data_IF_383587023590
#
_entry.id   IF_383587023590
#
_cell.length_a   1.000
_cell.length_b   1.000
_cell.length_c   1.000
_cell.angle_alpha   90.00
_cell.angle_beta   90.00
_cell.angle_gamma   90.00
#
_symmetry.space_group_name_H-M   'P 1'
#
loop_
_entity.id
_entity.type
_entity.pdbx_description
1 polymer ?
#
# COMPACT_ATOMS: atom_id res chain seq x y z
N UNK A 1 78.42 -37.42 28.07
CA UNK A 1 77.55 -37.87 26.97
C UNK A 1 76.05 -37.33 27.51
N UNK A 2 75.96 -36.05 26.77
CA UNK A 2 74.89 -36.03 25.72
C UNK A 2 73.63 -36.80 25.50
N UNK A 3 72.58 -36.01 25.61
CA UNK A 3 70.83 -36.54 25.54
C UNK A 3 69.87 -36.12 25.68
N UNK A 4 69.41 -35.11 24.48
CA UNK A 4 68.56 -33.91 24.73
C UNK A 4 67.14 -34.80 24.30
N UNK A 5 66.27 -33.84 24.62
CA UNK A 5 64.67 -33.87 23.78
C UNK A 5 63.63 -34.21 24.68
N UNK A 6 62.41 -33.56 25.08
CA UNK A 6 61.51 -32.32 24.20
C UNK A 6 60.43 -32.65 24.70
N UNK A 7 59.98 -31.09 24.95
CA UNK A 7 58.83 -29.91 24.09
C UNK A 7 57.41 -30.75 24.04
N UNK A 8 56.50 -30.09 25.08
CA UNK A 8 54.88 -29.91 24.20
C UNK A 8 54.22 -29.18 25.52
N UNK A 9 54.12 -27.61 25.77
CA UNK A 9 53.15 -26.96 25.94
C UNK A 9 51.99 -26.99 25.01
N UNK A 10 50.65 -26.97 25.92
CA UNK A 10 49.45 -26.95 25.39
C UNK A 10 48.75 -27.43 26.06
N UNK A 11 47.60 -26.44 26.27
CA UNK A 11 46.64 -24.87 25.87
C UNK A 11 45.75 -24.66 26.98
N UNK A 12 46.22 -23.28 27.03
CA UNK A 12 45.15 -22.33 27.12
C UNK A 12 43.67 -22.50 26.53
N UNK A 13 42.54 -22.39 26.86
CA UNK A 13 41.57 -22.24 26.14
C UNK A 13 40.96 -20.91 27.35
N UNK A 14 41.63 -19.90 26.44
CA UNK A 14 40.90 -17.94 26.48
C UNK A 14 39.57 -18.32 25.55
N UNK A 15 38.67 -18.26 25.40
CA UNK A 15 37.42 -18.55 24.85
C UNK A 15 37.76 -16.59 24.40
N UNK A 16 37.72 -16.70 22.97
CA UNK A 16 38.12 -15.35 22.27
C UNK A 16 36.96 -14.25 22.62
N UNK A 17 37.09 -13.31 23.58
CA UNK A 17 36.38 -11.83 23.30
C UNK A 17 36.98 -11.66 22.27
N UNK A 18 36.14 -11.79 21.02
CA UNK A 18 35.90 -11.43 19.58
C UNK A 18 35.56 -9.79 19.94
N UNK A 19 36.92 -9.03 19.99
CA UNK A 19 37.27 -7.41 20.09
C UNK A 19 35.51 -6.99 18.94
N UNK A 20 34.86 -6.08 19.75
CA UNK A 20 34.27 -5.28 18.29
C UNK A 20 34.74 -4.62 17.83
N UNK A 21 35.00 -4.94 16.17
CA UNK A 21 35.50 -4.03 15.61
C UNK A 21 34.35 -2.67 15.59
N UNK A 22 35.13 -1.58 15.18
CA UNK A 22 34.67 -0.16 15.29
C UNK A 22 33.48 -0.14 14.44
N UNK A 23 33.73 -0.96 13.00
CA UNK A 23 32.75 -1.31 12.17
C UNK A 23 31.50 -1.34 12.46
N UNK A 24 31.46 -2.20 13.76
CA UNK A 24 29.73 -2.71 13.80
C UNK A 24 29.10 -2.01 15.44
N UNK A 25 29.35 -0.48 15.23
CA UNK A 25 28.93 -0.05 16.55
C UNK A 25 27.76 0.62 15.86
N UNK A 26 26.23 0.57 16.51
CA UNK A 26 25.35 1.64 16.41
C UNK A 26 25.57 2.85 15.91
N UNK A 27 26.55 3.37 15.76
CA UNK A 27 26.80 5.00 15.65
C UNK A 27 27.57 4.63 14.27
N UNK A 28 28.06 3.98 14.10
CA UNK A 28 29.26 3.73 12.92
C UNK A 28 28.37 3.66 11.35
N UNK A 29 28.83 4.83 10.66
CA UNK A 29 28.13 5.18 9.90
C UNK A 29 28.92 4.15 8.06
N UNK A 30 27.91 4.17 7.63
CA UNK A 30 27.33 3.07 6.69
C UNK A 30 27.17 3.95 5.29
N UNK A 31 27.51 3.83 4.13
CA UNK A 31 27.70 4.62 2.85
C UNK A 31 27.09 3.50 2.23
N UNK A 32 25.83 3.67 1.53
CA UNK A 32 25.05 2.84 0.17
C UNK A 32 25.61 3.23 -1.32
N UNK A 33 25.16 2.39 -2.15
CA UNK A 33 24.79 2.80 -3.72
C UNK A 33 23.40 1.59 -4.24
N UNK A 34 22.32 2.37 -4.01
CA UNK A 34 21.09 2.02 -4.43
C UNK A 34 20.69 2.22 -5.93
N UNK A 35 21.00 1.54 -6.75
CA UNK A 35 20.94 1.25 -8.09
C UNK A 35 21.40 2.44 -9.16
N UNK A 36 22.74 3.07 -8.10
CA UNK A 36 23.15 4.32 -8.61
C UNK A 36 22.97 5.67 -7.70
N UNK A 37 22.23 5.47 -6.45
CA UNK A 37 22.09 6.80 -5.64
C UNK A 37 22.10 6.53 -4.58
N UNK A 38 23.51 7.47 -4.26
CA UNK A 38 23.95 7.47 -3.00
C UNK A 38 23.51 7.59 -1.70
N UNK A 39 23.06 6.68 -0.39
CA UNK A 39 22.72 7.75 0.54
C UNK A 39 24.05 6.96 2.06
N UNK A 40 23.64 7.71 3.35
CA UNK A 40 24.65 7.45 4.00
C UNK A 40 23.62 7.53 5.55
N UNK A 41 24.00 6.52 6.12
CA UNK A 41 23.01 6.39 7.70
C UNK A 41 24.10 5.94 8.68
N UNK A 42 23.39 5.05 9.85
CA UNK A 42 24.23 4.94 10.54
C UNK A 42 23.79 3.34 10.86
N UNK A 43 24.67 2.60 11.28
CA UNK A 43 24.16 1.14 11.41
C UNK A 43 22.78 0.47 12.46
N UNK A 44 23.37 1.33 13.60
CA UNK A 44 22.08 1.78 14.38
C UNK A 44 20.60 1.93 13.69
N UNK A 45 20.33 2.83 12.50
CA UNK A 45 19.05 3.09 11.90
C UNK A 45 18.87 2.08 11.42
N UNK A 46 19.53 1.14 10.69
CA UNK A 46 19.50 -0.19 9.65
C UNK A 46 19.15 -1.11 10.45
N UNK A 47 19.31 -1.42 11.97
CA UNK A 47 19.36 -2.50 12.55
C UNK A 47 18.09 -2.69 14.18
N UNK A 48 17.96 -1.01 14.58
CA UNK A 48 16.87 -1.10 15.27
C UNK A 48 15.80 -1.39 15.49
N UNK A 49 15.11 -0.77 14.40
CA UNK A 49 13.46 -0.63 14.11
C UNK A 49 12.77 -1.94 13.66
N UNK A 50 13.71 -2.38 12.98
CA UNK A 50 13.32 -3.30 11.83
C UNK A 50 14.10 -4.58 11.92
N UNK A 51 14.62 -5.33 13.35
CA UNK A 51 15.90 -6.06 13.39
C UNK A 51 15.83 -7.65 12.41
N UNK A 52 14.75 -8.47 12.39
CA UNK A 52 14.83 -9.42 11.50
C UNK A 52 14.29 -9.00 10.18
N UNK A 53 14.60 -7.38 9.39
CA UNK A 53 15.14 -6.99 8.13
C UNK A 53 16.40 -8.07 7.77
N UNK A 54 16.52 -7.48 6.19
CA UNK A 54 17.34 -7.88 5.55
C UNK A 54 18.59 -6.62 5.51
N UNK A 55 18.28 -5.45 6.07
CA UNK A 55 18.96 -4.77 6.23
C UNK A 55 19.90 -4.64 7.90
N UNK A 56 18.78 -5.49 8.54
CA UNK A 56 19.06 -5.28 9.58
C UNK A 56 20.39 -6.64 9.67
N UNK A 57 19.92 -7.58 9.06
CA UNK A 57 20.59 -9.17 8.76
C UNK A 57 22.63 -8.46 8.06
N UNK A 58 22.03 -7.73 7.46
CA UNK A 58 23.04 -7.23 6.52
C UNK A 58 24.24 -6.52 7.28
N UNK A 59 23.51 -5.69 8.20
CA UNK A 59 24.80 -5.01 9.10
C UNK A 59 24.72 -5.16 10.69
N UNK A 60 23.90 -6.43 10.93
CA UNK A 60 24.10 -7.16 12.11
C UNK A 60 26.03 -7.63 12.84
N UNK A 61 26.75 -7.00 12.27
CA UNK A 61 28.17 -7.78 11.72
C UNK A 61 28.18 -9.49 11.89
N UNK A 62 26.86 -10.11 11.65
CA UNK A 62 26.73 -11.99 11.54
C UNK A 62 27.35 -12.28 10.37
N UNK A 63 27.16 -11.09 9.32
CA UNK A 63 27.27 -11.52 7.76
C UNK A 63 28.26 -10.40 7.08
N UNK A 64 29.78 -11.40 6.24
CA UNK A 64 30.15 -10.53 5.65
C UNK A 64 29.48 -9.83 4.28
N UNK A 65 29.14 -8.41 4.53
CA UNK A 65 28.86 -7.79 3.13
C UNK A 65 29.66 -7.84 1.85
N UNK A 66 29.38 -7.99 0.77
CA UNK A 66 30.52 -7.05 -0.20
C UNK A 66 30.57 -5.83 0.04
N UNK A 67 31.95 -4.90 0.38
CA UNK A 67 31.81 -3.61 0.62
C UNK A 67 32.77 -2.94 -0.62
N UNK A 68 32.49 -1.98 -1.68
CA UNK A 68 34.19 -1.61 -1.98
C UNK A 68 35.63 -1.33 -1.54
N UNK A 69 36.12 -1.94 -1.65
CA UNK A 69 37.68 -1.55 -0.32
C UNK A 69 37.91 -0.64 -0.95
N UNK A 70 37.80 0.80 -1.69
CA UNK A 70 38.78 1.88 -1.39
C UNK A 70 37.71 3.15 -0.43
N UNK A 71 36.24 2.84 -0.89
CA UNK A 71 35.19 3.87 -0.73
C UNK A 71 34.38 2.74 0.63
N UNK A 72 34.38 2.05 0.90
CA UNK A 72 33.52 1.11 1.91
C UNK A 72 32.19 1.56 2.16
N UNK A 73 31.96 1.63 0.21
CA UNK A 73 30.46 1.30 -0.48
C UNK A 73 29.96 0.23 -0.31
N UNK A 74 28.35 -0.07 0.01
CA UNK A 74 27.88 -1.30 0.12
C UNK A 74 27.10 -0.79 -1.21
N UNK A 75 27.03 -1.80 -2.39
CA UNK A 75 26.30 -1.38 -3.53
C UNK A 75 25.25 -2.18 -3.21
N UNK A 76 23.68 -2.14 -3.73
CA UNK A 76 22.72 -2.61 -3.47
C UNK A 76 21.49 -2.63 -4.94
N UNK A 77 21.16 -3.68 -5.89
CA UNK A 77 20.79 -3.49 -7.19
C UNK A 77 20.04 -3.80 -7.14
N UNK A 78 19.17 -2.24 -6.99
CA UNK A 78 17.67 -1.86 -6.63
C UNK A 78 17.41 -0.48 -6.88
N UNK A 79 16.29 -0.15 -7.24
CA UNK A 79 15.76 1.03 -7.83
C UNK A 79 16.06 2.26 -6.37
N UNK A 80 16.96 3.13 -5.89
CA UNK A 80 17.10 3.99 -5.11
C UNK A 80 16.04 4.90 -4.79
N UNK A 81 15.31 5.24 -5.98
CA UNK A 81 14.03 6.25 -6.05
C UNK A 81 13.29 6.34 -4.51
N UNK A 82 13.24 5.05 -4.28
CA UNK A 82 12.33 4.94 -3.15
C UNK A 82 12.68 4.93 -1.95
N UNK A 83 13.75 4.69 -1.82
CA UNK A 83 15.27 4.47 -0.62
C UNK A 83 14.88 5.48 0.44
N UNK A 84 15.05 6.42 -0.30
CA UNK A 84 14.74 8.09 0.71
C UNK A 84 13.80 7.45 1.75
N UNK A 85 12.63 6.91 1.43
CA UNK A 85 11.47 6.68 2.43
C UNK A 85 11.61 5.50 3.56
N UNK A 86 12.24 4.63 3.00
CA UNK A 86 12.90 3.60 4.11
C UNK A 86 13.74 4.02 5.05
N UNK A 87 14.70 5.44 4.71
CA UNK A 87 15.78 5.69 5.78
C UNK A 87 14.90 6.07 6.45
N UNK A 88 14.10 6.93 6.14
CA UNK A 88 12.90 7.92 7.44
C UNK A 88 12.17 6.94 8.18
N UNK A 89 11.67 5.75 7.31
CA UNK A 89 10.86 4.92 8.33
C UNK A 89 11.56 4.27 9.08
N UNK A 90 12.74 4.20 8.80
CA UNK A 90 14.18 3.04 9.65
C UNK A 90 14.00 4.42 11.02
N UNK A 91 14.33 5.50 10.57
CA UNK A 91 15.05 6.66 11.87
C UNK A 91 14.22 7.22 12.51
N UNK A 92 12.56 7.20 12.22
CA UNK A 92 11.60 8.16 13.08
C UNK A 92 10.31 7.27 12.87
N UNK A 93 9.70 6.41 11.93
CA UNK A 93 9.14 5.75 11.39
C UNK A 93 8.05 6.76 10.86
N UNK A 94 8.36 7.76 10.55
CA UNK A 94 7.08 8.53 9.51
C UNK A 94 7.51 8.48 8.17
N UNK A 95 6.37 7.98 7.75
CA UNK A 95 6.09 7.98 6.06
C UNK A 95 5.65 9.78 5.54
N UNK A 96 6.69 10.25 4.23
CA UNK A 96 5.98 11.48 3.96
C UNK A 96 4.82 10.97 2.94
N UNK A 97 3.73 11.97 2.87
CA UNK A 97 2.95 11.87 2.03
C UNK A 97 3.43 11.82 0.44
N UNK A 98 2.75 10.37 -0.16
CA UNK A 98 3.27 10.32 -1.26
C UNK A 98 2.06 10.15 -2.36
N UNK A 99 2.06 9.98 -3.67
CA UNK A 99 1.42 9.26 -4.48
C UNK A 99 0.97 8.42 -4.61
N UNK A 100 0.11 7.29 -5.33
CA UNK A 100 -0.68 6.02 -5.27
C UNK A 100 0.51 5.14 -6.06
N UNK A 101 0.96 5.15 -7.07
CA UNK A 101 1.76 4.66 -7.91
C UNK A 101 3.00 4.87 -6.97
N UNK A 102 3.79 5.63 -6.37
CA UNK A 102 5.39 6.04 -4.99
C UNK A 102 4.54 4.72 -4.15
N UNK A 103 3.50 4.60 -3.72
CA UNK A 103 3.43 3.97 -2.25
C UNK A 103 3.61 2.43 -2.64
N UNK A 104 3.21 1.93 -4.56
CA UNK A 104 2.94 0.49 -5.03
C UNK A 104 4.67 0.15 -5.19
N UNK A 105 5.39 1.10 -5.76
CA UNK A 105 6.66 1.08 -5.70
C UNK A 105 7.59 0.98 -4.37
N UNK A 106 7.14 1.73 -3.77
CA UNK A 106 7.74 1.44 -1.95
C UNK A 106 7.47 0.52 -1.56
N UNK A 107 6.16 -0.47 -1.73
CA UNK A 107 5.83 -1.69 -1.20
C UNK A 107 6.85 -2.62 -1.30
N UNK A 108 7.05 -3.06 -3.16
CA UNK A 108 7.47 -3.86 -3.84
C UNK A 108 9.23 -3.54 -3.30
N UNK A 109 9.62 -2.55 -2.65
CA UNK A 109 11.25 -2.40 -2.24
C UNK A 109 10.83 -2.61 -0.60
N UNK A 110 9.89 -2.34 0.34
CA UNK A 110 10.00 -2.83 1.52
C UNK A 110 9.64 -4.08 1.82
N UNK A 111 8.92 -4.78 0.58
CA UNK A 111 9.13 -6.70 0.76
C UNK A 111 10.40 -6.91 0.56
N UNK A 112 11.55 -6.48 -0.72
CA UNK A 112 12.71 -6.99 -0.84
C UNK A 112 13.08 -6.55 0.10
N UNK A 113 13.86 -5.76 0.78
CA UNK A 113 14.58 -5.49 2.10
C UNK A 113 13.76 -6.17 3.47
N UNK A 114 12.25 -7.15 3.61
CA UNK A 114 11.83 -7.61 4.38
C UNK A 114 11.36 -6.35 5.69
N UNK A 115 11.30 -5.76 5.17
CA UNK A 115 10.49 -4.60 6.18
C UNK A 115 9.27 -4.76 6.99
N UNK A 116 8.78 -5.64 7.82
CA UNK A 116 7.68 -6.05 7.76
C UNK A 116 6.19 -5.32 8.13
N UNK A 117 6.85 -4.15 9.15
CA UNK A 117 6.34 -3.01 10.00
C UNK A 117 5.94 -1.55 8.68
N UNK A 118 7.01 -1.69 7.71
CA UNK A 118 6.71 -0.57 6.98
C UNK A 118 5.74 -1.56 5.55
N UNK A 119 5.49 -2.95 5.68
CA UNK A 119 4.57 -3.13 4.24
C UNK A 119 3.38 -3.25 5.45
N UNK A 120 3.27 -3.35 6.46
CA UNK A 120 1.79 -3.32 7.16
C UNK A 120 1.52 -1.55 7.37
N UNK A 121 2.67 -0.95 7.36
CA UNK A 121 2.40 0.59 7.56
C UNK A 121 1.29 0.99 6.03
N UNK A 122 2.43 0.61 5.14
CA UNK A 122 1.77 1.05 3.52
C UNK A 122 0.33 0.30 2.89
N UNK A 123 0.48 -1.29 3.03
CA UNK A 123 -0.32 -2.22 3.16
C UNK A 123 -2.26 -1.38 3.17
N UNK A 124 -2.41 -0.67 4.50
CA UNK A 124 -4.10 0.11 4.36
C UNK A 124 -4.06 1.15 3.85
N UNK A 125 -2.75 1.58 3.52
CA UNK A 125 -3.25 3.13 2.16
C UNK A 125 -3.35 2.73 0.82
N UNK A 126 -2.99 1.59 1.00
CA UNK A 126 -2.82 0.97 -0.25
C UNK A 126 -4.71 0.37 -0.73
N UNK A 127 -4.83 -0.33 -0.24
CA UNK A 127 -5.82 -0.89 0.20
C UNK A 127 -7.24 -0.10 0.66
N UNK A 128 -7.19 1.06 1.28
CA UNK A 128 -8.31 2.20 1.31
C UNK A 128 -8.34 2.49 -0.33
N UNK A 129 -7.22 2.29 -1.31
CA UNK A 129 -7.65 2.67 -2.91
C UNK A 129 -7.69 1.41 -3.33
N UNK A 130 -7.28 0.20 -3.48
CA UNK A 130 -7.90 -0.96 -3.77
C UNK A 130 -9.00 -1.35 -3.59
N UNK A 131 -9.94 -0.34 -2.91
CA UNK A 131 -11.68 -0.32 -2.79
C UNK A 131 -12.02 0.93 -4.12
N UNK A 132 -10.82 1.18 -4.37
CA UNK A 132 -11.19 2.29 -5.95
C UNK A 132 -11.09 1.94 -6.67
N UNK A 133 -10.79 -0.19 -6.81
CA UNK A 133 -11.60 -0.45 -7.97
C UNK A 133 -13.10 -0.45 -7.72
N UNK A 134 -14.13 0.08 -7.66
CA UNK A 134 -15.03 0.38 -7.24
C UNK A 134 -16.16 -1.06 -7.88
N UNK A 135 -16.06 -1.97 -6.66
CA UNK A 135 -16.80 -2.88 -6.76
C UNK A 135 -17.89 -3.76 -5.72
N UNK A 136 -17.22 -2.57 -4.27
CA UNK A 136 -18.25 -2.85 -3.02
C UNK A 136 -19.02 -1.63 -3.08
N UNK A 137 -20.47 -1.98 -2.71
CA UNK A 137 -21.25 -0.22 -2.75
C UNK A 137 -20.72 0.22 -1.58
N UNK A 138 -20.90 1.52 -0.68
CA UNK A 138 -20.84 2.25 -0.01
C UNK A 138 -22.05 1.43 1.21
N UNK A 139 -23.26 1.16 0.64
CA UNK A 139 -24.61 0.76 1.03
C UNK A 139 -24.79 -0.57 0.53
N UNK A 140 -25.53 -1.67 1.31
CA UNK A 140 -26.17 -2.69 0.73
C UNK A 140 -27.32 -2.08 0.50
N UNK A 141 -27.94 -3.70 -0.42
CA UNK A 141 -29.40 -2.99 -1.47
C UNK A 141 -30.59 -3.24 0.29
N UNK A 142 -29.84 -3.86 1.27
CA UNK A 142 -30.77 -3.63 2.91
C UNK A 142 -30.47 -2.45 3.57
N UNK A 143 -29.54 -1.52 3.65
CA UNK A 143 -29.63 -0.37 3.84
C UNK A 143 -30.08 0.88 3.04
N UNK A 144 -30.09 0.65 1.50
CA UNK A 144 -31.28 1.35 1.15
C UNK A 144 -32.61 0.97 1.12
N UNK A 145 -33.03 -0.35 1.15
CA UNK A 145 -34.63 -0.49 1.46
C UNK A 145 -34.59 0.26 2.94
N UNK A 146 -33.86 0.04 3.73
CA UNK A 146 -34.41 1.37 5.28
C UNK A 146 -34.05 2.33 4.84
N UNK A 147 -33.42 2.86 4.37
CA UNK A 147 -33.50 4.32 4.00
C UNK A 147 -34.87 5.35 3.15
N UNK A 148 -35.29 4.44 2.15
CA UNK A 148 -36.72 4.53 1.58
C UNK A 148 -37.80 4.15 2.82
N UNK A 149 -37.63 3.15 2.99
CA UNK A 149 -38.50 3.15 4.41
C UNK A 149 -39.00 4.51 5.07
N UNK A 150 -37.53 4.83 5.97
CA UNK A 150 -37.31 5.93 6.67
C UNK A 150 -37.68 6.94 6.13
N UNK A 151 -38.35 7.45 4.70
CA UNK A 151 -38.16 8.31 3.77
C UNK A 151 -36.88 9.54 3.88
N UNK A 152 -35.77 8.72 4.63
CA UNK A 152 -34.48 9.49 4.66
C UNK A 152 -33.65 9.10 3.39
N UNK A 153 -34.19 10.10 1.98
CA UNK A 153 -32.68 9.81 1.19
C UNK A 153 -32.93 10.88 0.41
N UNK A 154 -31.33 10.88 0.63
CA UNK A 154 -30.68 11.63 -0.44
C UNK A 154 -28.89 11.08 -0.67
N UNK A 155 -28.79 9.84 -1.69
CA UNK A 155 -27.61 9.32 -2.17
C UNK A 155 -26.74 9.69 -2.49
N UNK A 156 -26.65 11.31 -3.00
CA UNK A 156 -25.75 12.16 -3.62
C UNK A 156 -24.20 11.90 -3.12
N UNK A 157 -23.69 11.66 -3.86
CA UNK A 157 -22.20 11.63 -3.76
C UNK A 157 -21.35 10.32 -3.23
N UNK A 158 -22.38 9.46 -3.04
CA UNK A 158 -22.28 7.70 -2.77
C UNK A 158 -22.02 6.92 -3.57
N UNK A 159 -21.03 5.90 -3.53
CA UNK A 159 -20.55 4.79 -4.34
C UNK A 159 -21.37 3.71 -4.07
N UNK A 160 -22.63 3.25 -5.09
CA UNK A 160 -23.68 2.57 -5.49
C UNK A 160 -22.95 1.55 -6.23
N UNK A 161 -22.25 1.47 -6.87
CA UNK A 161 -21.69 0.79 -8.11
C UNK A 161 -21.77 -1.25 -7.47
N UNK A 162 -22.64 -1.99 -8.82
CA UNK A 162 -22.81 -3.20 -8.47
C UNK A 162 -23.74 -3.66 -7.46
N UNK A 163 -24.95 -2.20 -7.27
CA UNK A 163 -25.99 -3.23 -6.53
C UNK A 163 -27.33 -3.16 -7.32
N UNK A 164 -27.73 -4.44 -7.06
CA UNK A 164 -29.40 -4.45 -7.46
C UNK A 164 -29.81 -3.37 -6.53
N UNK A 165 -30.40 -3.03 -7.58
CA UNK A 165 -32.05 -1.46 -7.05
C UNK A 165 -32.74 -1.69 -7.90
N UNK A 166 -33.14 -3.07 -8.44
CA UNK A 166 -34.12 -3.36 -9.04
C UNK A 166 -35.46 -3.49 -8.88
N UNK A 167 -36.70 -2.82 -9.16
CA UNK A 167 -37.90 -3.32 -8.74
C UNK A 167 -38.28 -2.53 -7.53
N UNK A 168 -37.27 -1.42 -7.03
CA UNK A 168 -37.42 -0.37 -6.21
C UNK A 168 -37.92 1.06 -6.04
N UNK A 169 -39.05 1.50 -5.34
CA UNK A 169 -39.41 3.02 -5.56
C UNK A 169 -38.18 3.78 -5.26
N UNK A 170 -37.77 4.28 -6.43
CA UNK A 170 -36.41 5.44 -6.03
C UNK A 170 -37.11 6.76 -6.58
N UNK A 171 -38.75 6.73 -7.06
CA UNK A 171 -38.99 8.59 -7.08
C UNK A 171 -38.29 9.31 -5.93
N UNK A 172 -38.27 10.85 -6.62
CA UNK A 172 -37.40 11.66 -6.52
C UNK A 172 -36.25 11.89 -5.46
N UNK A 173 -35.63 10.72 -5.75
CA UNK A 173 -34.58 10.39 -5.17
C UNK A 173 -33.30 11.33 -5.79
N UNK A 174 -32.04 11.53 -4.86
CA UNK A 174 -30.74 12.57 -5.51
C UNK A 174 -30.11 11.67 -5.39
N UNK A 175 -29.04 10.77 -6.86
CA UNK A 175 -27.76 10.39 -7.15
C UNK A 175 -27.08 11.43 -7.79
N UNK A 176 -27.34 12.70 -7.57
CA UNK A 176 -26.32 13.56 -8.25
C UNK A 176 -24.40 13.69 -7.55
N UNK A 177 -23.72 13.15 -8.50
CA UNK A 177 -22.64 13.37 -7.92
C UNK A 177 -22.56 11.72 -7.81
N UNK A 178 -22.90 10.86 -7.97
CA UNK A 178 -22.95 9.10 -7.09
C UNK A 178 -22.10 8.81 -8.28
N UNK A 179 -21.57 7.53 -7.54
CA UNK A 179 -20.94 6.44 -8.85
C UNK A 179 -21.96 5.13 -8.70
N UNK A 180 -22.76 5.03 -9.84
CA UNK A 180 -23.74 3.93 -10.10
C UNK A 180 -22.83 2.80 -11.10
N UNK A 181 -22.07 3.07 -11.53
CA UNK A 181 -21.32 2.08 -12.64
C UNK A 181 -21.74 0.60 -11.97
N UNK A 182 -22.35 -0.09 -12.93
CA UNK A 182 -22.43 -1.54 -12.72
C UNK A 182 -23.90 -1.96 -12.40
N UNK A 183 -24.62 -0.93 -11.91
CA UNK A 183 -25.75 -0.75 -11.10
C UNK A 183 -26.87 -1.42 -12.25
N UNK A 184 -27.96 -2.35 -11.34
CA UNK A 184 -29.27 -2.39 -12.12
C UNK A 184 -30.40 -1.66 -11.43
N UNK A 185 -30.75 -1.19 -12.44
CA UNK A 185 -32.22 -0.70 -12.02
C UNK A 185 -33.47 -1.10 -12.51
N UNK A 186 -33.20 -2.31 -12.76
CA UNK A 186 -34.25 -2.75 -14.09
C UNK A 186 -35.65 -3.21 -13.12
N UNK A 187 -36.90 -2.28 -13.99
CA UNK A 187 -38.16 -1.91 -13.35
C UNK A 187 -38.00 -1.50 -12.16
N UNK A 188 -37.25 -0.48 -11.75
CA UNK A 188 -37.24 0.84 -11.04
C UNK A 188 -38.31 1.24 -11.16
N UNK A 189 -38.87 2.39 -10.04
CA UNK A 189 -39.44 3.64 -10.35
C UNK A 189 -38.34 4.46 -9.66
N UNK A 190 -37.97 5.15 -10.84
CA UNK A 190 -37.10 6.79 -10.74
C UNK A 190 -37.79 8.15 -11.09
N UNK A 191 -39.01 7.78 -11.20
CA UNK A 191 -39.69 9.10 -11.42
C UNK A 191 -39.19 10.48 -10.89
N UNK A 192 -38.80 11.54 -11.35
CA UNK A 192 -38.04 12.76 -11.07
C UNK A 192 -37.03 12.26 -9.88
N UNK A 193 -36.49 11.20 -10.32
CA UNK A 193 -34.80 11.33 -9.86
C UNK A 193 -34.20 12.32 -10.16
N UNK A 194 -32.47 12.46 -9.31
CA UNK A 194 -31.64 13.23 -10.14
C UNK A 194 -30.09 12.80 -10.25
N UNK A 195 -29.55 13.12 -11.52
CA UNK A 195 -28.72 12.19 -12.33
C UNK A 195 -27.79 13.25 -12.19
N UNK A 196 -27.75 14.53 -11.81
CA UNK A 196 -26.51 15.21 -12.27
C UNK A 196 -24.78 15.02 -12.13
N UNK A 197 -24.41 14.71 -12.81
CA UNK A 197 -22.59 14.55 -12.93
C UNK A 197 -22.87 13.16 -12.56
N UNK A 198 -23.55 12.18 -12.40
CA UNK A 198 -23.25 10.60 -12.20
C UNK A 198 -22.63 9.91 -13.12
N UNK A 199 -21.43 8.82 -12.27
CA UNK A 199 -20.75 8.21 -13.02
C UNK A 199 -21.66 7.04 -13.09
N UNK A 200 -22.27 6.09 -14.79
CA UNK A 200 -23.13 5.28 -14.65
C UNK A 200 -22.86 4.05 -15.39
N UNK A 201 -21.30 4.07 -15.88
CA UNK A 201 -20.90 3.31 -17.22
C UNK A 201 -21.54 1.44 -16.77
N UNK A 202 -22.03 0.95 -17.88
CA UNK A 202 -22.17 -0.27 -17.65
C UNK A 202 -23.65 -0.55 -16.10
N UNK A 203 -24.68 0.55 -16.17
CA UNK A 203 -25.69 0.31 -15.19
C UNK A 203 -26.65 -0.13 -16.36
N UNK A 204 -27.68 -1.12 -15.92
CA UNK A 204 -29.04 -1.54 -16.66
C UNK A 204 -30.10 -0.96 -16.04
N UNK A 205 -30.82 0.06 -17.37
CA UNK A 205 -32.18 0.24 -17.01
C UNK A 205 -33.59 -0.36 -17.32
N UNK A 206 -33.48 -1.68 -17.89
CA UNK A 206 -34.19 -2.11 -18.36
C UNK A 206 -35.64 -2.00 -18.18
N UNK A 207 -37.14 -1.37 -18.61
CA UNK A 207 -38.19 -1.34 -18.65
C UNK A 207 -38.40 -0.63 -16.59
N UNK A 208 -37.71 0.43 -16.38
CA UNK A 208 -37.20 1.26 -15.41
C UNK A 208 -38.14 3.02 -16.00
N UNK A 209 -38.96 3.36 -14.35
CA UNK A 209 -39.87 4.58 -14.63
C UNK A 209 -38.67 5.66 -14.48
N UNK A 210 -37.93 6.68 -15.89
CA UNK A 210 -37.83 7.51 -16.01
C UNK A 210 -38.41 8.88 -16.62
N UNK A 211 -37.41 10.20 -16.50
CA UNK A 211 -38.36 10.99 -17.37
C UNK A 211 -37.07 11.07 -18.44
N UNK A 212 -37.66 11.86 -19.72
CA UNK A 212 -37.05 12.23 -21.03
C UNK A 212 -36.04 12.77 -20.69
N UNK A 213 -35.85 13.64 -20.07
CA UNK A 213 -34.50 14.86 -19.39
C UNK A 213 -33.80 14.05 -18.58
N UNK A 214 -33.69 13.47 -17.95
CA UNK A 214 -33.00 12.51 -16.70
C UNK A 214 -32.01 11.55 -17.77
N UNK A 215 -32.56 11.06 -18.79
CA UNK A 215 -32.25 9.73 -19.99
C UNK A 215 -30.84 10.82 -20.49
N UNK A 216 -31.11 12.04 -20.89
CA UNK A 216 -30.07 12.90 -21.48
C UNK A 216 -28.62 13.40 -20.37
N UNK A 217 -28.88 12.86 -19.12
CA UNK A 217 -27.82 13.39 -18.03
C UNK A 217 -27.10 12.31 -17.89
N UNK A 218 -27.57 10.75 -18.05
CA UNK A 218 -27.41 9.73 -17.66
C UNK A 218 -26.20 9.56 -19.10
N UNK A 219 -26.41 9.66 -20.13
CA UNK A 219 -25.29 10.18 -21.47
C UNK A 219 -25.90 8.87 -22.63
N UNK A 220 -25.27 8.91 -23.18
CA UNK A 220 -25.75 8.19 -24.71
C UNK A 220 -25.60 6.97 -25.33
N UNK A 221 -25.60 5.91 -24.05
CA UNK A 221 -25.03 4.66 -24.57
C UNK A 221 -26.04 3.91 -23.66
N UNK A 222 -27.08 4.29 -22.87
CA UNK A 222 -28.05 3.74 -22.38
C UNK A 222 -28.73 2.65 -23.68
N UNK A 223 -29.09 1.61 -23.76
CA UNK A 223 -29.83 0.73 -24.41
C UNK A 223 -31.13 0.95 -23.73
N UNK A 224 -31.80 2.13 -23.38
CA UNK A 224 -33.23 2.04 -23.69
C UNK A 224 -33.92 1.44 -24.49
N UNK A 225 -34.07 -0.21 -24.79
CA UNK A 225 -34.92 -0.53 -25.09
C UNK A 225 -35.99 -0.57 -24.98
N UNK A 226 -36.90 0.13 -25.16
CA UNK A 226 -38.60 0.27 -24.99
C UNK A 226 -39.18 -1.07 -24.87
#
# INVERSE_FOLDING_TARGET
AKGSRGRRESRGREEGQRGMDGSDLPSSRVYFDIGGKNYTTTVGTLTQREPDSMLAAMFSGRHTVPRDPDTGVVFIDRDGKHFRHILNWLRDGVLTSLKESEYEDLLREAEYYQLIGLVEHIKPNLNKRKDEDGSQAELTRTDIVKCIQAERVRFRGLNLSGLDLSKLDLSCVDFSYSCIRNTFFSRANLHSAKFRDVEADGSIFHNAILREEDVNSLGQNLEVLS
#
